data_IF_051772125801
#
_entry.id   IF_051772125801
#
_cell.length_a   1.000
_cell.length_b   1.000
_cell.length_c   1.000
_cell.angle_alpha   90.00
_cell.angle_beta   90.00
_cell.angle_gamma   90.00
#
_symmetry.space_group_name_H-M   'P 1'
#
loop_
_entity.id
_entity.type
_entity.pdbx_description
1 polymer ?
#
# COMPACT_ATOMS: atom_id res chain seq x y z
N UNK A 1 1.74 -3.86 6.71
CA UNK A 1 0.15 -4.59 6.70
C UNK A 1 0.31 -6.38 6.36
N UNK A 2 -0.50 -6.49 6.89
CA UNK A 2 -0.73 -8.38 6.20
C UNK A 2 -1.98 -7.97 5.85
N UNK A 3 -2.00 -8.72 4.67
CA UNK A 3 -3.57 -9.00 3.60
C UNK A 3 -3.79 -10.16 3.19
N UNK A 4 -5.12 -10.96 3.71
CA UNK A 4 -5.19 -12.56 3.76
C UNK A 4 -5.92 -12.26 2.10
N UNK A 5 -5.63 -13.48 1.90
CA UNK A 5 -6.39 -13.72 0.24
C UNK A 5 -7.45 -14.98 0.23
N UNK A 6 -8.21 -14.98 -0.81
CA UNK A 6 -8.55 -14.52 -1.71
C UNK A 6 -9.16 -12.69 -1.21
N UNK A 7 -9.11 -12.03 -1.55
CA UNK A 7 -9.76 -10.48 -1.60
C UNK A 7 -9.17 -9.40 -0.66
N UNK A 8 -7.63 -9.34 -0.96
CA UNK A 8 -6.94 -8.46 -0.27
C UNK A 8 -7.42 -7.55 0.91
N UNK A 9 -7.59 -8.67 1.73
CA UNK A 9 -8.58 -8.46 3.43
C UNK A 9 -7.67 -7.58 4.55
N UNK A 10 -7.60 -6.71 4.46
CA UNK A 10 -6.57 -6.10 5.59
C UNK A 10 -6.82 -7.21 7.30
N UNK A 11 -6.01 -7.64 7.45
CA UNK A 11 -5.94 -8.37 9.03
C UNK A 11 -5.19 -8.09 9.73
N UNK A 12 -4.03 -7.35 9.20
CA UNK A 12 -2.77 -6.81 10.76
C UNK A 12 -2.42 -5.70 9.76
N UNK A 13 -1.84 -4.46 10.81
CA UNK A 13 -1.27 -3.01 10.47
C UNK A 13 -1.03 -2.62 11.59
N UNK A 14 0.46 -2.25 11.20
CA UNK A 14 1.16 -1.70 12.63
C UNK A 14 1.39 -0.29 12.94
N UNK A 15 1.69 0.24 13.81
CA UNK A 15 1.65 1.92 13.51
C UNK A 15 1.83 2.91 12.87
N UNK A 16 3.01 2.52 12.05
CA UNK A 16 3.57 3.15 10.82
C UNK A 16 2.65 3.32 9.88
N UNK A 17 2.19 2.28 9.77
CA UNK A 17 1.13 2.10 8.38
C UNK A 17 0.20 2.65 8.87
N UNK A 18 -0.33 2.39 10.00
CA UNK A 18 -1.70 3.33 10.48
C UNK A 18 -1.56 4.75 10.52
N UNK A 19 -0.73 5.35 10.78
CA UNK A 19 -0.80 7.06 10.46
C UNK A 19 -0.69 7.36 9.35
N UNK A 20 0.71 6.37 8.30
CA UNK A 20 0.03 6.86 6.81
C UNK A 20 -1.01 7.02 6.05
N UNK A 21 -1.79 6.11 6.70
CA UNK A 21 -3.38 6.35 6.14
C UNK A 21 -4.43 6.98 7.09
N UNK A 22 -3.86 7.73 8.04
CA UNK A 22 -5.02 8.82 8.66
C UNK A 22 -5.52 7.99 9.34
N UNK A 23 -5.08 7.27 10.53
CA UNK A 23 -5.64 5.74 11.18
C UNK A 23 -6.91 5.26 11.52
N UNK A 24 -7.20 5.08 9.45
CA UNK A 24 -8.56 4.84 8.90
C UNK A 24 -8.36 3.69 9.49
N UNK A 25 -10.16 3.05 9.97
CA UNK A 25 -10.54 1.47 9.90
C UNK A 25 -10.42 0.62 9.07
N UNK A 26 -9.22 -0.28 9.26
CA UNK A 26 -8.88 -0.98 8.13
C UNK A 26 -9.60 -2.39 7.92
N UNK A 27 -8.77 -2.91 9.24
CA UNK A 27 -8.64 -4.78 9.66
C UNK A 27 -10.54 -4.91 8.99
N UNK A 28 -10.18 -6.61 8.10
CA UNK A 28 -11.96 -6.41 8.05
C UNK A 28 -12.28 -6.35 6.79
N UNK A 29 -11.26 -4.89 6.04
CA UNK A 29 -11.89 -4.72 4.61
C UNK A 29 -10.73 -4.56 3.29
N UNK A 30 -11.99 -4.91 2.63
CA UNK A 30 -11.07 -5.32 1.67
C UNK A 30 -10.36 -3.98 0.98
N UNK A 31 -8.75 -4.09 0.51
CA UNK A 31 -8.04 -2.74 -0.16
C UNK A 31 -8.60 -2.02 -0.66
N UNK A 32 -9.83 -2.06 -1.89
CA UNK A 32 -10.99 -1.28 -2.79
C UNK A 32 -11.56 -0.59 -1.61
N UNK A 33 -12.43 -1.14 -0.45
CA UNK A 33 -13.37 -1.10 0.42
C UNK A 33 -12.80 0.40 1.57
N UNK A 34 -11.32 -0.18 1.40
CA UNK A 34 -10.57 0.76 2.31
C UNK A 34 -9.78 2.01 1.94
N UNK A 35 -9.51 2.05 0.71
CA UNK A 35 -8.70 3.13 -0.51
C UNK A 35 -9.71 3.76 -1.95
N UNK A 36 -11.24 3.66 -1.47
CA UNK A 36 -11.59 3.84 -2.77
C UNK A 36 -11.23 4.93 -3.53
N UNK A 37 -10.17 5.89 -3.10
CA UNK A 37 -9.74 7.01 -3.52
C UNK A 37 -8.56 6.53 -4.69
N UNK A 38 -7.95 5.14 -4.55
CA UNK A 38 -7.17 4.66 -5.75
C UNK A 38 -7.59 4.21 -6.72
N UNK A 39 -8.71 3.95 -6.75
CA UNK A 39 -9.16 3.27 -8.07
C UNK A 39 -8.53 3.65 -8.68
N UNK A 40 -8.28 3.07 -10.01
CA UNK A 40 -7.59 3.69 -11.21
C UNK A 40 -6.16 3.73 -10.92
N UNK A 41 -5.83 3.74 -10.44
CA UNK A 41 -4.08 3.31 -9.99
C UNK A 41 -3.75 1.93 -9.80
N UNK A 42 -2.60 1.51 -10.32
CA UNK A 42 -2.12 0.51 -10.69
C UNK A 42 -1.57 -0.59 -9.19
N UNK A 43 -2.16 0.01 -7.88
CA UNK A 43 -1.67 -0.56 -6.78
C UNK A 43 -2.66 -2.29 -6.66
N UNK A 44 -4.19 -1.68 -7.13
CA UNK A 44 -4.74 -3.08 -6.81
C UNK A 44 -4.10 -4.02 -7.79
N UNK A 45 -4.07 -3.77 -9.31
CA UNK A 45 -3.27 -4.76 -10.04
C UNK A 45 -2.28 -5.15 -9.79
N UNK A 46 -1.65 -4.30 -9.74
CA UNK A 46 -0.45 -5.30 -8.73
C UNK A 46 -0.58 -6.32 -7.24
N UNK A 47 -1.18 -5.92 -6.81
CA UNK A 47 -1.73 -7.01 -5.76
C UNK A 47 -2.32 -7.96 -6.14
N UNK A 48 -3.02 -8.62 -7.15
CA UNK A 48 -3.85 -9.25 -7.95
C UNK A 48 -2.71 -10.05 -9.08
N UNK A 49 -1.60 -9.49 -9.41
CA UNK A 49 -0.79 -9.55 -9.96
C UNK A 49 0.42 -10.67 -9.22
N UNK A 50 0.24 -10.30 -7.64
CA UNK A 50 1.46 -10.76 -7.24
C UNK A 50 0.40 -12.06 -6.37
N UNK A 51 -1.12 -12.31 -5.90
CA UNK A 51 -1.61 -13.09 -5.58
C UNK A 51 -1.98 -14.25 -6.86
N UNK A 52 -1.94 -13.78 -8.71
CA UNK A 52 -2.89 -14.92 -9.64
C UNK A 52 -1.00 -15.41 -10.07
N UNK A 53 0.31 -14.71 -9.74
CA UNK A 53 1.59 -14.67 -10.08
C UNK A 53 2.32 -15.56 -9.05
N UNK A 54 2.10 -15.44 -7.58
CA UNK A 54 3.10 -15.57 -6.76
C UNK A 54 4.36 -14.77 -7.00
N UNK A 55 5.03 -14.22 -7.74
CA UNK A 55 5.77 -12.98 -7.82
C UNK A 55 6.15 -11.71 -6.90
N UNK A 56 6.59 -11.47 -6.17
CA UNK A 56 6.71 -10.02 -5.22
C UNK A 56 6.88 -9.21 -6.48
N UNK A 57 6.14 -8.28 -6.03
CA UNK A 57 5.96 -6.88 -6.56
C UNK A 57 6.82 -5.95 -5.66
N UNK A 58 8.11 -5.15 -6.21
CA UNK A 58 8.53 -3.54 -5.19
C UNK A 58 7.56 -2.69 -6.24
N UNK A 59 7.27 -1.06 -5.72
CA UNK A 59 7.33 0.42 -5.51
C UNK A 59 8.51 0.57 -5.31
N UNK A 60 9.29 1.39 -5.74
CA UNK A 60 10.14 2.59 -5.53
C UNK A 60 10.14 3.90 -6.00
N UNK A 61 9.94 4.79 -5.37
CA UNK A 61 9.63 6.49 -5.51
C UNK A 61 8.01 6.82 -5.77
N UNK A 62 7.02 6.10 -5.70
CA UNK A 62 5.73 5.49 -6.09
C UNK A 62 5.11 6.90 -5.44
N UNK A 63 4.68 8.04 -6.37
CA UNK A 63 3.03 8.66 -6.02
C UNK A 63 2.53 8.31 -5.71
N UNK A 64 1.77 8.34 -4.45
CA UNK A 64 0.14 8.39 -4.75
C UNK A 64 -0.56 9.42 -3.54
N UNK A 65 -1.51 9.76 -3.90
CA UNK A 65 -2.49 10.78 -3.23
C UNK A 65 -3.17 9.70 -2.27
N UNK A 66 -3.05 9.98 -1.21
CA UNK A 66 -4.18 10.06 0.36
C UNK A 66 -4.79 10.80 0.79
N UNK A 67 -5.98 10.38 1.36
CA UNK A 67 -7.19 11.26 2.01
C UNK A 67 -7.02 10.77 3.42
N UNK A 68 -6.36 11.78 4.65
CA UNK A 68 -6.50 11.15 5.93
C UNK A 68 -7.85 10.93 6.48
N UNK A 69 -9.02 11.80 6.32
CA UNK A 69 -10.57 11.81 6.37
C UNK A 69 -11.17 11.74 4.79
N UNK A 70 -12.37 11.26 4.82
CA UNK A 70 -13.54 11.43 3.82
C UNK A 70 -13.48 12.73 3.28
N UNK A 71 -13.59 14.22 4.28
CA UNK A 71 -13.80 15.30 3.71
C UNK A 71 -12.17 15.92 3.28
N UNK A 72 -11.08 15.41 3.74
CA UNK A 72 -10.06 16.20 3.86
C UNK A 72 -9.15 16.28 2.60
N UNK A 73 -8.03 17.17 2.06
CA UNK A 73 -7.11 17.45 1.62
C UNK A 73 -6.65 15.93 0.93
N UNK A 74 -6.18 15.72 -0.61
CA UNK A 74 -5.39 14.53 -0.70
C UNK A 74 -4.08 14.99 -0.74
N UNK A 75 -3.47 14.35 0.07
CA UNK A 75 -1.71 14.55 0.39
C UNK A 75 -1.43 13.64 -0.45
N UNK A 76 -0.11 14.29 -1.37
CA UNK A 76 0.80 13.73 -2.14
C UNK A 76 1.68 12.89 -1.07
N UNK A 77 2.00 11.47 -0.96
CA UNK A 77 3.05 10.93 -0.53
C UNK A 77 3.71 10.21 -1.43
N UNK A 78 4.81 9.71 -1.32
CA UNK A 78 6.34 9.05 -1.77
C UNK A 78 6.55 7.43 -1.42
N UNK A 79 6.48 6.59 -1.94
CA UNK A 79 6.19 5.56 -0.90
C UNK A 79 7.18 4.84 -1.93
N UNK A 80 8.12 3.90 -0.55
CA UNK A 80 9.28 2.92 -1.22
C UNK A 80 8.19 1.25 -0.54
N UNK A 81 7.63 0.37 -1.30
CA UNK A 81 6.93 -0.59 -0.67
C UNK A 81 7.42 -2.01 -2.00
N UNK A 82 7.21 -3.25 -0.96
CA UNK A 82 6.70 -4.38 -1.01
C UNK A 82 5.62 -5.08 -0.99
N UNK A 83 5.01 -5.76 -2.26
CA UNK A 83 4.11 -7.39 -2.11
C UNK A 83 5.01 -8.52 -1.95
N UNK A 84 4.65 -8.76 -0.67
CA UNK A 84 5.71 -10.16 -0.93
C UNK A 84 4.47 -11.41 -1.22
N UNK A 85 4.31 -12.08 -1.55
CA UNK A 85 3.15 -13.37 -1.34
C UNK A 85 3.91 -14.48 0.03
N UNK A 86 2.56 -14.93 0.92
CA UNK A 86 2.78 -15.64 1.57
C UNK A 86 2.28 -16.78 0.81
N UNK A 87 2.75 -18.04 1.02
CA UNK A 87 2.62 -19.43 0.21
C UNK A 87 2.11 -20.60 1.72
N UNK A 88 1.17 -21.38 1.39
CA UNK A 88 1.02 -22.31 2.43
C UNK A 88 1.46 -23.72 1.35
N UNK A 89 1.37 -24.61 2.62
CA UNK A 89 2.28 -25.75 1.94
C UNK A 89 2.13 -26.66 0.87
N UNK A 90 0.94 -26.49 0.61
CA UNK A 90 -0.05 -26.79 -1.07
C UNK A 90 0.56 -25.70 -2.09
N UNK A 91 1.31 -24.58 -2.02
CA UNK A 91 1.53 -23.92 -2.91
C UNK A 91 0.67 -22.98 -2.90
N UNK A 92 -0.62 -22.44 -2.33
CA UNK A 92 -1.57 -21.79 -2.71
C UNK A 92 -0.95 -20.10 -2.10
N UNK A 93 -1.18 -19.38 -2.62
CA UNK A 93 -1.14 -17.89 -2.39
C UNK A 93 -2.39 -17.72 -0.50
N UNK A 94 -1.98 -17.60 0.28
CA UNK A 94 -2.84 -17.42 1.52
C UNK A 94 -3.12 -15.77 1.98
N UNK A 95 -1.94 -15.13 1.73
CA UNK A 95 -1.89 -13.45 2.30
C UNK A 95 -0.68 -12.95 1.29
N UNK A 96 -0.82 -11.27 1.63
CA UNK A 96 -0.15 -11.17 0.91
C UNK A 96 0.53 -9.83 2.12
N UNK A 97 2.19 -9.92 2.25
CA UNK A 97 2.43 -8.83 3.27
C UNK A 97 3.03 -7.94 2.68
N UNK A 98 2.98 -6.34 3.35
CA UNK A 98 3.03 -5.47 2.82
C UNK A 98 4.10 -4.38 3.85
N UNK A 99 4.83 -4.75 3.08
CA UNK A 99 6.09 -3.32 3.80
C UNK A 99 6.51 -2.35 2.89
N UNK A 100 6.05 -1.09 3.62
CA UNK A 100 5.97 0.46 3.20
C UNK A 100 7.06 1.12 3.53
N UNK A 101 7.54 2.13 3.04
CA UNK A 101 8.34 3.48 3.61
C UNK A 101 7.91 4.49 2.63
N UNK A 102 7.18 5.68 4.23
CA UNK A 102 7.36 6.71 3.44
C UNK A 102 8.51 7.38 3.43
N UNK A 103 8.69 8.15 2.38
CA UNK A 103 10.09 8.84 1.63
C UNK A 103 9.69 10.42 1.04
N UNK A 104 8.62 10.88 1.29
CA UNK A 104 8.18 12.16 0.93
C UNK A 104 8.88 13.06 1.19
N UNK A 105 9.48 13.33 3.00
CA UNK A 105 10.08 14.06 3.30
C UNK A 105 11.19 14.39 2.44
N UNK A 106 12.04 13.07 2.35
CA UNK A 106 13.68 13.41 1.48
C UNK A 106 13.63 13.58 0.43
N UNK A 107 12.34 12.82 -0.34
CA UNK A 107 11.74 13.58 -1.90
C UNK A 107 11.88 14.62 -2.20
N UNK A 108 11.21 15.12 -1.59
CA UNK A 108 10.87 16.06 -1.84
C UNK A 108 11.81 17.33 -1.06
N UNK A 109 12.72 17.12 -0.11
CA UNK A 109 13.83 18.35 0.15
C UNK A 109 15.00 17.87 -1.04
N UNK A 110 14.52 16.60 -1.60
CA UNK A 110 15.94 16.63 -2.54
C UNK A 110 15.21 17.63 -3.78
N UNK A 111 14.37 17.35 -4.37
CA UNK A 111 13.40 17.66 -4.97
C UNK A 111 14.02 19.37 -4.87
N UNK A 112 13.11 20.08 -3.78
CA UNK A 112 13.74 21.51 -3.79
C UNK A 112 15.56 21.79 -3.91
N UNK A 113 16.16 21.13 -3.73
CA UNK A 113 17.69 21.50 -4.07
C UNK A 113 18.39 20.98 -5.09
N UNK A 114 17.35 20.66 -5.85
CA UNK A 114 17.81 20.24 -7.26
C UNK A 114 17.54 21.72 -8.54
N UNK A 115 16.55 22.63 -7.61
CA UNK A 115 15.74 23.83 -8.11
C UNK A 115 16.63 24.69 -7.95
N UNK A 116 17.63 24.58 -7.57
CA UNK A 116 18.45 25.90 -6.79
C UNK A 116 19.47 26.03 -7.80
#
# INVERSE_FOLDING_TARGET
ALMREPGHVFELTNAAYQQLIGNRQVIGKSVQDAFPELEGYEFFDHLDQVYTTGEPYRGHGVKVGLRNTADGPVEERILDFVYQPIKADDGRITAIFIEGTDVSELSFANAALRLR
#
